data_IF_528515990825
#
_entry.id   IF_528515990825
#
_cell.length_a   1.000
_cell.length_b   1.000
_cell.length_c   1.000
_cell.angle_alpha   90.00
_cell.angle_beta   90.00
_cell.angle_gamma   90.00
#
_symmetry.space_group_name_H-M   'P 1'
#
loop_
_entity.id
_entity.type
_entity.pdbx_description
1 polymer ?
#
# COMPACT_ATOMS: atom_id res chain seq x y z
N UNK A 1 -68.96 16.11 40.16
CA UNK A 1 -67.85 15.02 40.25
C UNK A 1 -68.66 13.39 40.01
N UNK A 2 -67.84 12.86 39.76
CA UNK A 2 -66.61 12.85 38.88
C UNK A 2 -66.66 12.35 36.77
N UNK A 3 -65.76 13.08 36.31
CA UNK A 3 -64.72 12.34 35.96
C UNK A 3 -64.40 11.55 34.79
N UNK A 4 -64.05 12.09 33.62
CA UNK A 4 -63.92 11.58 32.52
C UNK A 4 -62.78 11.12 32.30
N UNK A 5 -62.66 9.48 31.99
CA UNK A 5 -61.21 9.04 31.76
C UNK A 5 -60.23 9.32 30.37
N UNK A 6 -59.29 9.82 30.67
CA UNK A 6 -58.19 9.76 30.30
C UNK A 6 -57.80 8.96 29.02
N UNK A 7 -56.90 8.91 27.73
CA UNK A 7 -56.75 8.30 26.54
C UNK A 7 -55.49 7.70 27.12
N UNK A 8 -55.42 6.62 26.56
CA UNK A 8 -54.29 5.74 26.99
C UNK A 8 -52.84 5.71 25.93
N UNK A 9 -51.97 5.75 25.95
CA UNK A 9 -50.26 5.90 25.04
C UNK A 9 -50.46 4.84 23.92
N UNK A 10 -50.14 5.21 23.05
CA UNK A 10 -50.05 4.56 21.71
C UNK A 10 -48.41 3.96 21.65
N UNK A 11 -48.47 2.72 21.81
CA UNK A 11 -47.40 1.93 21.59
C UNK A 11 -46.48 2.22 20.41
N UNK A 12 -45.67 2.68 20.02
CA UNK A 12 -44.78 3.40 19.11
C UNK A 12 -44.12 1.88 18.59
N UNK A 13 -44.23 0.97 17.37
CA UNK A 13 -43.78 0.66 16.67
C UNK A 13 -42.29 0.14 16.57
N UNK A 14 -41.24 -0.58 17.14
CA UNK A 14 -39.96 -0.18 16.58
C UNK A 14 -39.60 -0.39 15.04
N UNK A 15 -38.57 0.53 14.53
CA UNK A 15 -38.65 1.22 13.83
C UNK A 15 -37.28 0.10 12.99
N UNK A 16 -36.92 -0.82 11.77
CA UNK A 16 -35.84 -1.16 11.51
C UNK A 16 -35.23 -1.00 10.74
N UNK A 17 -34.21 -0.67 12.20
CA UNK A 17 -32.60 0.20 11.76
C UNK A 17 -31.48 -0.92 11.84
N UNK A 18 -31.29 -1.59 10.68
CA UNK A 18 -30.54 -2.56 9.42
C UNK A 18 -29.61 -1.47 9.04
N UNK A 19 -29.43 -0.39 9.45
CA UNK A 19 -28.13 0.20 8.73
C UNK A 19 -26.91 -0.21 9.30
N UNK A 20 -26.46 -1.53 8.63
CA UNK A 20 -25.38 -1.99 9.43
C UNK A 20 -23.86 -0.85 9.37
N UNK A 21 -23.70 -0.74 10.09
CA UNK A 21 -22.33 -0.16 11.17
C UNK A 21 -22.03 -1.29 11.07
N UNK A 22 -20.68 -1.06 9.90
CA UNK A 22 -19.22 -2.29 10.41
C UNK A 22 -18.83 -1.18 11.33
N UNK A 23 -18.87 -1.82 12.80
CA UNK A 23 -17.88 -1.60 13.85
C UNK A 23 -16.85 -2.27 13.78
N UNK A 24 -15.74 -1.22 14.43
CA UNK A 24 -14.38 -1.43 13.80
C UNK A 24 -13.69 -2.25 14.48
N UNK A 25 -14.47 -3.67 15.21
CA UNK A 25 -14.17 -4.99 15.56
C UNK A 25 -14.16 -5.75 14.30
N UNK A 26 -14.15 -5.11 12.88
CA UNK A 26 -14.12 -6.33 11.89
C UNK A 26 -13.22 -6.11 10.94
N UNK A 27 -12.18 -5.17 11.03
CA UNK A 27 -10.98 -4.63 10.28
C UNK A 27 -9.81 -5.22 10.52
N UNK A 28 -9.37 -5.39 12.16
CA UNK A 28 -8.35 -6.20 12.72
C UNK A 28 -9.17 -6.57 13.75
N UNK A 29 -9.05 -7.66 14.58
CA UNK A 29 -9.24 -8.31 16.11
C UNK A 29 -8.25 -8.34 16.34
N UNK A 30 -8.18 -8.77 17.67
CA UNK A 30 -7.41 -9.20 18.43
C UNK A 30 -7.11 -10.71 17.99
N UNK A 31 -7.68 -11.37 17.25
CA UNK A 31 -7.66 -12.70 16.57
C UNK A 31 -7.24 -12.93 15.36
N UNK A 32 -6.74 -11.46 14.80
CA UNK A 32 -6.41 -11.81 13.36
C UNK A 32 -5.99 -9.94 12.70
N UNK A 33 -4.58 -9.87 13.21
CA UNK A 33 -3.91 -8.61 12.38
C UNK A 33 -3.56 -8.16 11.42
N UNK A 34 -3.95 -9.31 10.53
CA UNK A 34 -3.67 -9.44 9.09
C UNK A 34 -4.73 -9.37 8.16
N UNK A 35 -6.09 -9.24 8.39
CA UNK A 35 -7.78 -8.93 8.09
C UNK A 35 -7.55 -7.30 7.02
N UNK A 36 -6.90 -6.57 7.31
CA UNK A 36 -6.57 -5.64 6.46
C UNK A 36 -6.48 -5.32 5.03
N UNK A 37 -5.48 -6.55 4.80
CA UNK A 37 -4.92 -6.74 3.89
C UNK A 37 -5.62 -6.81 2.37
N UNK A 38 -6.84 -7.24 2.95
CA UNK A 38 -8.08 -7.51 2.01
C UNK A 38 -8.45 -6.58 1.44
N UNK A 39 -7.91 -5.21 1.97
CA UNK A 39 -8.42 -4.11 1.57
C UNK A 39 -7.48 -3.12 0.70
N UNK A 40 -6.37 -3.54 0.01
CA UNK A 40 -5.72 -3.45 -0.75
C UNK A 40 -5.00 -4.11 -1.38
N UNK A 41 -4.43 -3.59 -2.66
CA UNK A 41 -3.87 -4.73 -3.47
C UNK A 41 -1.93 -4.38 -3.53
N UNK A 42 -1.42 -5.94 -2.89
CA UNK A 42 -0.13 -5.40 -2.40
C UNK A 42 0.72 -5.47 -3.76
N UNK A 43 1.53 -4.80 -3.83
CA UNK A 43 2.62 -4.84 -5.33
C UNK A 43 4.25 -4.84 -4.42
N UNK A 44 4.74 -5.78 -4.67
CA UNK A 44 6.18 -5.88 -4.44
C UNK A 44 6.99 -4.81 -6.02
N UNK A 45 8.05 -4.63 -5.50
CA UNK A 45 8.71 -3.79 -6.44
C UNK A 45 10.11 -3.91 -6.23
N UNK A 46 10.90 -5.55 -6.59
CA UNK A 46 12.53 -5.69 -6.13
C UNK A 46 13.26 -5.57 -7.27
N UNK A 47 14.55 -4.61 -6.79
CA UNK A 47 15.71 -4.86 -6.65
C UNK A 47 16.10 -5.83 -7.28
N UNK A 48 16.33 -5.96 -9.08
CA UNK A 48 16.93 -6.97 -9.57
C UNK A 48 18.25 -6.24 -10.44
N UNK A 49 18.82 -5.14 -9.56
CA UNK A 49 20.40 -4.72 -10.36
C UNK A 49 21.16 -5.81 -9.94
N UNK A 50 22.65 -5.07 -10.16
CA UNK A 50 24.01 -5.66 -9.86
C UNK A 50 24.18 -6.37 -8.49
N UNK A 51 23.59 -4.94 -7.97
CA UNK A 51 24.16 -4.87 -6.40
C UNK A 51 23.46 -6.40 -5.47
N UNK A 52 22.42 -6.33 -5.78
CA UNK A 52 21.58 -7.13 -5.51
C UNK A 52 22.08 -8.77 -5.14
N UNK A 53 23.43 -8.78 -5.62
CA UNK A 53 24.04 -10.15 -6.29
C UNK A 53 24.03 -11.08 -4.76
N UNK A 54 24.13 -12.21 -4.87
CA UNK A 54 24.32 -13.31 -4.09
C UNK A 54 23.58 -12.96 -2.37
N UNK A 55 23.66 -12.29 -1.16
CA UNK A 55 23.38 -12.15 -0.09
C UNK A 55 21.78 -11.45 -0.13
N UNK A 56 21.61 -9.93 -0.49
CA UNK A 56 20.27 -9.59 -0.82
C UNK A 56 20.07 -9.97 -1.55
N UNK A 57 20.05 -10.63 -2.78
CA UNK A 57 18.94 -11.68 -3.54
C UNK A 57 18.08 -12.81 -2.44
N UNK A 58 19.11 -13.52 -2.20
CA UNK A 58 18.67 -14.50 -1.48
C UNK A 58 17.46 -14.21 -0.15
N UNK A 59 18.06 -13.39 0.33
CA UNK A 59 17.47 -12.90 1.46
C UNK A 59 16.21 -12.35 0.99
N UNK A 60 15.97 -11.61 0.07
CA UNK A 60 14.61 -11.11 -0.38
C UNK A 60 13.50 -12.18 -0.94
N UNK A 61 14.67 -12.94 -1.48
CA UNK A 61 13.58 -14.49 -2.15
C UNK A 61 13.18 -14.73 -1.06
N UNK A 62 14.02 -15.48 0.14
CA UNK A 62 13.38 -16.31 1.36
C UNK A 62 11.95 -15.37 2.02
N UNK A 63 12.32 -14.55 2.10
CA UNK A 63 11.26 -13.61 2.73
C UNK A 63 10.10 -13.42 1.83
N UNK A 64 10.10 -13.15 0.75
CA UNK A 64 8.92 -12.85 -0.04
C UNK A 64 8.42 -14.19 0.06
N UNK A 65 8.82 -15.57 -0.34
CA UNK A 65 8.69 -16.60 0.23
C UNK A 65 7.41 -16.81 1.86
N UNK A 66 8.30 -16.36 2.50
CA UNK A 66 7.39 -16.44 3.73
C UNK A 66 6.53 -15.58 4.21
N UNK A 67 6.50 -14.89 3.27
CA UNK A 67 5.12 -13.67 3.65
C UNK A 67 4.06 -13.78 2.22
N UNK A 68 4.68 -14.56 1.75
CA UNK A 68 3.26 -14.61 0.48
C UNK A 68 1.81 -15.49 0.73
N UNK A 69 2.24 -16.74 1.65
CA UNK A 69 1.15 -17.02 1.82
C UNK A 69 0.48 -16.63 3.17
N UNK A 70 0.50 -15.58 3.73
CA UNK A 70 0.29 -14.73 4.80
C UNK A 70 -0.55 -13.69 4.07
N UNK A 71 -0.29 -13.21 3.22
CA UNK A 71 -0.82 -12.41 2.16
C UNK A 71 -1.51 -12.76 1.71
N UNK A 72 -1.87 -13.97 1.09
CA UNK A 72 -2.97 -14.87 0.63
C UNK A 72 -4.26 -15.54 1.24
N UNK A 73 -3.86 -15.40 2.14
CA UNK A 73 -4.72 -15.87 3.17
C UNK A 73 -5.78 -14.40 3.21
N UNK A 74 -5.50 -13.62 2.88
CA UNK A 74 -6.18 -12.38 3.55
C UNK A 74 -7.00 -11.73 1.83
N UNK A 75 -5.59 -11.89 1.10
CA UNK A 75 -6.09 -11.21 -0.04
C UNK A 75 -6.07 -12.19 -1.34
N UNK A 76 -7.28 -12.41 -2.14
CA UNK A 76 -7.50 -13.77 -2.91
C UNK A 76 -7.60 -13.87 -4.09
N UNK A 77 -7.03 -12.89 -4.54
CA UNK A 77 -6.64 -12.06 -5.90
C UNK A 77 -4.45 -12.22 -5.75
N UNK A 78 -4.35 -12.63 -4.34
CA UNK A 78 -3.40 -12.52 -4.04
C UNK A 78 -1.83 -11.24 -4.65
N UNK A 79 -0.41 -11.81 -4.48
CA UNK A 79 0.50 -10.41 -4.49
C UNK A 79 1.00 -10.40 -5.95
N UNK A 80 1.09 -8.66 -6.58
CA UNK A 80 1.97 -8.93 -7.83
C UNK A 80 3.30 -8.75 -7.31
N UNK A 81 4.05 -9.09 -8.33
CA UNK A 81 5.47 -8.81 -8.17
C UNK A 81 6.21 -8.62 -9.29
N UNK A 82 6.76 -6.60 -9.43
CA UNK A 82 7.43 -6.20 -10.52
C UNK A 82 9.11 -6.44 -9.88
N UNK A 83 10.31 -6.61 -11.39
CA UNK A 83 11.48 -6.26 -10.59
C UNK A 83 11.75 -4.77 -11.77
N UNK A 84 12.89 -4.10 -10.67
CA UNK A 84 13.48 -3.30 -11.54
C UNK A 84 13.14 -2.90 -13.05
N UNK A 85 14.30 -4.26 -13.56
CA UNK A 85 14.92 -4.05 -14.61
C UNK A 85 14.32 -5.58 -15.70
N UNK A 86 13.84 -6.88 -14.74
CA UNK A 86 13.28 -7.78 -15.59
C UNK A 86 11.55 -7.12 -15.76
N UNK A 87 11.27 -7.84 -17.08
CA UNK A 87 9.92 -7.70 -17.54
C UNK A 87 9.63 -8.84 -17.85
N UNK A 88 8.44 -9.49 -17.09
CA UNK A 88 7.55 -10.60 -17.46
C UNK A 88 7.07 -10.35 -18.92
N UNK A 89 6.85 -11.54 -19.32
CA UNK A 89 5.48 -11.49 -20.76
C UNK A 89 4.18 -11.42 -20.54
N UNK A 90 3.91 -11.18 -19.50
CA UNK A 90 2.61 -11.44 -19.28
C UNK A 90 2.11 -9.81 -19.65
N UNK A 91 0.94 -10.10 -19.76
CA UNK A 91 0.41 -8.98 -20.81
C UNK A 91 -0.38 -7.70 -19.88
N UNK A 92 -0.90 -6.48 -20.06
CA UNK A 92 -1.30 -5.29 -18.62
C UNK A 92 -2.69 -6.07 -18.30
N UNK A 93 -2.88 -5.61 -17.27
CA UNK A 93 -4.20 -5.31 -16.73
C UNK A 93 -5.12 -4.48 -16.72
N UNK A 94 -6.33 -4.11 -16.75
CA UNK A 94 -6.68 -3.42 -16.43
C UNK A 94 -6.62 -2.24 -15.25
N UNK A 95 -5.76 -0.75 -15.29
CA UNK A 95 -4.90 -0.51 -13.95
C UNK A 95 -3.78 -0.79 -13.40
N UNK A 96 -3.17 -1.90 -14.23
CA UNK A 96 -2.12 -2.39 -14.04
C UNK A 96 -0.98 -2.66 -15.36
N UNK A 97 0.29 -2.08 -14.69
CA UNK A 97 1.41 -2.17 -15.52
C UNK A 97 1.82 -3.54 -15.96
N UNK A 98 2.35 -3.65 -17.25
CA UNK A 98 2.49 -4.92 -17.99
C UNK A 98 3.94 -4.81 -17.27
N UNK A 99 4.52 -6.44 -17.36
CA UNK A 99 6.07 -7.05 -16.98
C UNK A 99 6.34 -7.18 -15.41
N UNK A 100 4.61 -7.02 -14.86
CA UNK A 100 5.02 -7.74 -13.73
C UNK A 100 4.68 -9.23 -13.62
N UNK A 101 4.68 -9.73 -12.35
CA UNK A 101 4.00 -11.87 -12.31
C UNK A 101 3.10 -11.35 -11.44
N UNK A 102 1.68 -11.60 -11.81
CA UNK A 102 0.57 -11.31 -10.80
C UNK A 102 -0.28 -12.72 -10.20
N UNK A 103 -1.20 -12.10 -9.11
CA UNK A 103 -1.91 -12.90 -8.21
C UNK A 103 -1.00 -13.88 -8.16
N UNK A 104 0.05 -13.67 -7.35
CA UNK A 104 1.30 -14.74 -6.74
C UNK A 104 0.20 -15.33 -5.74
N UNK A 105 -0.26 -16.51 -5.42
CA UNK A 105 -0.65 -16.90 -4.47
C UNK A 105 -0.05 -18.22 -3.36
N UNK A 106 1.13 -18.86 -3.91
CA UNK A 106 2.09 -19.86 -3.39
C UNK A 106 3.81 -19.47 -3.50
N UNK A 107 4.03 -20.03 -2.43
CA UNK A 107 5.64 -19.56 -2.28
C UNK A 107 6.12 -20.50 -3.24
N UNK A 108 5.96 -21.68 -4.02
CA UNK A 108 6.65 -22.04 -5.10
C UNK A 108 6.45 -21.01 -6.54
N UNK A 109 5.64 -20.88 -6.67
CA UNK A 109 5.88 -19.35 -7.75
C UNK A 109 6.59 -18.51 -7.54
N UNK A 110 6.99 -17.77 -6.53
CA UNK A 110 7.80 -17.25 -6.07
C UNK A 110 9.55 -17.68 -6.21
N UNK A 111 9.27 -18.84 -5.87
CA UNK A 111 11.12 -19.65 -6.03
C UNK A 111 11.27 -19.77 -7.49
N UNK A 112 10.11 -19.74 -8.69
CA UNK A 112 9.95 -20.05 -9.53
C UNK A 112 10.35 -19.12 -10.61
N UNK A 113 9.93 -17.48 -9.80
CA UNK A 113 10.21 -16.61 -10.37
C UNK A 113 11.78 -16.11 -10.65
N UNK A 114 12.20 -15.79 -8.96
CA UNK A 114 13.62 -15.87 -8.72
C UNK A 114 14.87 -16.93 -9.34
N UNK A 115 13.94 -18.04 -9.49
CA UNK A 115 14.77 -18.95 -10.22
C UNK A 115 15.47 -19.08 -11.88
N UNK A 116 14.15 -17.80 -12.28
CA UNK A 116 14.47 -17.50 -14.11
C UNK A 116 14.49 -15.89 -14.00
N UNK A 117 14.58 -15.02 -12.85
CA UNK A 117 14.83 -13.78 -12.85
C UNK A 117 16.70 -13.95 -12.03
N UNK A 118 17.39 -13.11 -12.36
CA UNK A 118 18.72 -12.90 -12.28
C UNK A 118 19.02 -11.47 -11.99
N UNK A 119 20.03 -11.18 -11.19
CA UNK A 119 20.17 -9.80 -10.29
C UNK A 119 21.37 -9.09 -11.97
N UNK A 120 21.30 -8.07 -12.71
CA UNK A 120 22.08 -7.35 -13.30
C UNK A 120 20.94 -5.57 -13.69
N UNK A 121 22.15 -4.96 -14.36
CA UNK A 121 22.03 -3.69 -14.47
C UNK A 121 21.83 -2.66 -13.10
N UNK A 122 21.03 -1.83 -13.67
CA UNK A 122 21.42 -0.39 -12.46
C UNK A 122 19.78 -0.32 -11.46
N UNK A 123 19.49 0.68 -11.09
CA UNK A 123 18.35 0.33 -10.06
C UNK A 123 17.61 1.61 -10.71
N UNK A 124 16.58 1.36 -11.65
CA UNK A 124 15.84 2.45 -12.40
C UNK A 124 14.76 2.60 -11.67
N UNK A 125 14.57 3.15 -10.50
CA UNK A 125 13.48 2.98 -9.74
C UNK A 125 12.39 3.60 -9.56
N UNK A 126 12.71 5.40 -10.33
CA UNK A 126 11.57 5.81 -10.58
C UNK A 126 10.80 5.46 -12.02
N UNK A 127 11.62 5.46 -13.04
CA UNK A 127 11.57 4.94 -14.47
C UNK A 127 10.13 3.64 -14.06
N UNK A 128 10.13 2.47 -12.95
CA UNK A 128 9.96 1.27 -13.22
C UNK A 128 8.71 2.10 -12.24
N UNK A 129 8.61 2.92 -10.80
CA UNK A 129 7.37 3.12 -10.23
C UNK A 129 6.54 3.82 -11.07
N UNK A 130 6.91 5.08 -12.17
CA UNK A 130 6.11 5.44 -13.22
C UNK A 130 5.36 4.53 -13.81
N UNK A 131 6.18 3.44 -14.38
CA UNK A 131 5.68 2.45 -15.24
C UNK A 131 4.28 1.93 -14.36
N UNK A 132 4.66 1.73 -13.38
CA UNK A 132 3.69 1.15 -12.40
C UNK A 132 2.44 2.28 -12.46
N UNK A 133 2.50 3.53 -11.81
CA UNK A 133 1.47 3.85 -11.31
C UNK A 133 0.82 4.76 -12.27
N UNK A 134 1.46 4.84 -13.66
CA UNK A 134 0.78 5.56 -14.58
C UNK A 134 -0.44 4.70 -15.19
N UNK A 135 -0.52 3.57 -15.22
CA UNK A 135 -2.21 2.77 -15.70
C UNK A 135 -3.36 3.01 -14.65
N UNK A 136 -2.50 2.86 -13.30
CA UNK A 136 -3.30 3.17 -11.91
C UNK A 136 -4.08 4.52 -11.21
N UNK A 137 -3.06 5.33 -11.72
CA UNK A 137 -3.56 6.99 -11.66
C UNK A 137 -4.52 6.84 -12.71
N UNK A 138 -4.40 6.69 -13.65
CA UNK A 138 -5.37 6.62 -15.38
C UNK A 138 -6.70 6.00 -14.90
N UNK A 139 -6.23 5.05 -14.01
CA UNK A 139 -8.18 4.21 -13.56
C UNK A 139 -8.60 4.92 -12.55
N UNK A 140 -8.09 5.68 -12.04
CA UNK A 140 -8.78 6.63 -10.53
C UNK A 140 -9.08 7.35 -11.21
N UNK A 141 -8.29 8.17 -11.88
CA UNK A 141 -8.83 9.84 -12.72
C UNK A 141 -10.20 8.65 -13.59
N UNK A 142 -10.38 7.91 -14.28
CA UNK A 142 -11.54 7.25 -14.90
C UNK A 142 -12.51 7.21 -13.99
N UNK A 143 -12.54 6.94 -12.77
CA UNK A 143 -13.54 6.85 -12.00
C UNK A 143 -13.77 7.63 -10.60
N UNK A 144 -13.40 9.23 -10.96
CA UNK A 144 -13.01 10.29 -9.73
C UNK A 144 -14.19 10.24 -9.44
N UNK A 145 -15.71 9.86 -9.84
CA UNK A 145 -17.02 10.47 -9.34
C UNK A 145 -17.57 8.87 -8.42
N UNK A 146 -16.59 7.90 -8.40
CA UNK A 146 -16.77 6.88 -7.84
C UNK A 146 -15.23 6.36 -7.84
N UNK A 147 -14.40 6.88 -6.79
CA UNK A 147 -13.19 6.82 -6.49
C UNK A 147 -13.08 5.65 -5.95
N UNK A 148 -13.79 5.09 -4.52
CA UNK A 148 -13.66 4.48 -3.48
C UNK A 148 -14.20 3.08 -4.38
N UNK A 149 -14.58 3.13 -5.52
CA UNK A 149 -14.71 1.58 -6.19
C UNK A 149 -13.45 1.56 -6.69
N UNK A 150 -12.63 2.01 -6.97
CA UNK A 150 -11.27 1.55 -6.72
C UNK A 150 -10.46 1.03 -6.14
N UNK A 151 -9.90 -0.43 -5.58
CA UNK A 151 -8.75 -0.66 -5.09
C UNK A 151 -7.90 -0.06 -4.64
N UNK A 152 -7.85 0.47 -3.46
CA UNK A 152 -6.50 1.13 -2.82
C UNK A 152 -5.18 0.19 -3.02
N UNK A 153 -3.93 1.08 -3.90
CA UNK A 153 -3.07 0.01 -4.11
C UNK A 153 -1.92 0.14 -2.82
N UNK A 154 -0.98 -1.20 -2.49
CA UNK A 154 0.53 -0.63 -1.30
C UNK A 154 1.32 -1.00 -1.85
N UNK A 155 2.17 -0.19 -2.68
CA UNK A 155 3.57 -0.49 -3.27
C UNK A 155 4.97 -0.69 -2.17
N UNK A 156 5.63 -1.56 -2.43
CA UNK A 156 6.83 -2.30 -1.73
C UNK A 156 7.68 -2.05 -2.44
N UNK A 157 8.83 -1.30 -2.42
CA UNK A 157 9.83 -1.53 -2.87
C UNK A 157 11.52 -1.91 -2.16
N UNK A 158 11.73 -2.88 -2.38
CA UNK A 158 12.54 -3.30 -1.59
C UNK A 158 14.36 -3.61 -2.50
N UNK A 159 15.40 -2.55 -2.42
CA UNK A 159 16.43 -2.13 -2.56
C UNK A 159 17.11 -2.39 -1.80
N UNK A 160 19.13 -2.64 -2.17
CA UNK A 160 20.00 -2.27 -1.75
C UNK A 160 20.57 -0.98 -2.47
N UNK A 161 20.48 -0.40 -3.05
CA UNK A 161 20.94 0.43 -4.00
C UNK A 161 20.59 2.07 -4.05
N UNK A 162 20.78 2.53 -4.18
CA UNK A 162 20.26 4.19 -4.66
C UNK A 162 19.92 4.38 -5.92
N UNK A 163 18.89 4.61 -6.06
CA UNK A 163 18.39 5.13 -7.56
C UNK A 163 18.80 5.71 -8.43
N UNK A 164 18.95 5.24 -9.71
CA UNK A 164 19.94 5.59 -10.77
C UNK A 164 19.37 6.63 -11.57
N UNK A 165 18.16 7.42 -11.37
CA UNK A 165 17.10 7.97 -11.89
C UNK A 165 16.10 8.46 -10.96
N UNK A 166 15.54 9.91 -11.39
CA UNK A 166 14.86 10.46 -10.83
C UNK A 166 13.23 10.23 -10.29
N UNK A 167 13.41 9.37 -8.96
CA UNK A 167 12.28 9.16 -8.10
C UNK A 167 11.05 10.15 -7.57
N UNK A 168 11.78 11.70 -6.99
CA UNK A 168 10.68 12.34 -6.43
C UNK A 168 9.66 12.64 -7.45
N UNK A 169 10.62 13.59 -8.59
CA UNK A 169 9.25 14.07 -9.70
C UNK A 169 8.18 12.99 -9.84
N UNK A 170 8.74 11.38 -10.21
CA UNK A 170 7.55 10.70 -10.13
C UNK A 170 6.39 10.62 -9.01
N UNK A 171 6.95 10.47 -8.08
CA UNK A 171 6.55 10.59 -6.80
C UNK A 171 5.46 11.69 -6.29
N UNK A 172 5.79 13.02 -6.34
CA UNK A 172 5.07 14.43 -6.53
C UNK A 172 4.29 14.45 -7.45
N UNK A 173 4.66 14.05 -9.21
CA UNK A 173 3.35 13.94 -9.59
C UNK A 173 2.21 12.97 -9.76
N UNK A 174 2.42 12.52 -8.98
CA UNK A 174 1.53 10.86 -8.88
C UNK A 174 0.56 11.28 -7.26
N UNK A 175 1.70 12.32 -6.16
CA UNK A 175 0.43 12.75 -5.30
C UNK A 175 -0.48 13.81 -6.14
N UNK A 176 0.39 14.77 -6.78
CA UNK A 176 -0.59 15.80 -7.13
C UNK A 176 -1.82 15.70 -8.23
N UNK A 177 -1.49 14.42 -8.63
CA UNK A 177 -2.81 13.88 -9.51
C UNK A 177 -3.61 13.26 -8.68
N UNK A 178 -3.68 12.75 -7.84
CA UNK A 178 -4.85 11.94 -6.43
C UNK A 178 -5.08 13.30 -5.84
N UNK A 179 -4.59 14.45 -5.51
CA UNK A 179 -5.30 15.36 -4.75
C UNK A 179 -5.70 16.29 -5.55
N UNK A 180 -5.75 16.11 -7.05
CA UNK A 180 -6.65 17.17 -8.09
C UNK A 180 -7.71 16.49 -8.28
N UNK A 181 -8.18 14.56 -7.49
CA UNK A 181 -9.33 14.33 -8.09
C UNK A 181 -10.01 14.02 -6.57
N UNK A 182 -9.90 14.72 -5.58
CA UNK A 182 -9.99 14.35 -4.31
C UNK A 182 -9.94 13.02 -3.78
N UNK A 183 -8.87 12.73 -4.30
CA UNK A 183 -8.63 10.76 -3.77
C UNK A 183 -8.67 10.58 -2.38
N UNK A 184 -8.90 9.42 -1.78
CA UNK A 184 -8.51 9.36 -0.34
C UNK A 184 -6.95 9.33 -0.44
N UNK A 185 -6.73 9.61 0.59
CA UNK A 185 -5.21 9.56 1.48
C UNK A 185 -4.42 8.44 1.36
N UNK A 186 -5.67 7.41 1.61
CA UNK A 186 -5.03 6.18 1.35
C UNK A 186 -5.19 5.60 -0.14
N UNK A 187 -5.32 6.33 -0.86
CA UNK A 187 -5.38 5.42 -2.29
C UNK A 187 -4.57 4.86 -3.09
N UNK A 188 -3.27 5.21 -2.86
CA UNK A 188 -1.80 4.49 -2.88
C UNK A 188 -1.12 4.90 -1.88
N UNK A 189 -0.30 4.37 -1.51
CA UNK A 189 1.02 4.54 -0.96
C UNK A 189 2.30 3.86 -0.78
N UNK A 190 3.32 4.11 -0.93
CA UNK A 190 4.21 3.08 -1.35
C UNK A 190 5.42 3.37 -0.08
N UNK A 191 6.25 2.66 -0.20
CA UNK A 191 7.02 2.01 1.28
C UNK A 191 8.54 1.64 0.73
N UNK A 192 9.78 2.23 0.72
CA UNK A 192 10.80 1.70 0.33
C UNK A 192 11.07 1.01 1.70
N UNK A 193 11.83 -0.61 1.40
CA UNK A 193 12.45 -1.41 2.75
C UNK A 193 13.97 -1.40 1.73
N UNK A 194 14.81 -1.36 2.52
CA UNK A 194 16.32 -1.44 2.16
C UNK A 194 17.04 -2.66 2.78
N UNK A 195 17.27 -3.24 1.91
CA UNK A 195 18.35 -4.52 2.51
C UNK A 195 19.98 -4.24 2.11
N UNK A 196 20.44 -5.01 3.15
CA UNK A 196 21.95 -4.58 2.99
C UNK A 196 22.33 -3.62 3.82
N UNK A 197 23.37 -2.98 4.11
CA UNK A 197 23.64 -1.92 4.71
C UNK A 197 24.57 -0.65 4.08
N UNK A 198 23.98 -0.54 2.88
CA UNK A 198 24.70 0.79 1.83
C UNK A 198 24.35 1.67 2.71
N UNK A 199 25.19 2.96 3.01
CA UNK A 199 25.23 4.09 3.11
C UNK A 199 24.03 4.67 2.69
N UNK A 200 25.03 4.65 1.12
CA UNK A 200 24.58 5.85 0.03
C UNK A 200 22.71 5.45 0.08
N UNK A 201 22.25 3.92 0.01
CA UNK A 201 21.44 3.85 -0.09
C UNK A 201 20.44 4.35 0.89
N UNK A 202 20.62 3.97 2.03
CA UNK A 202 20.11 4.51 3.08
C UNK A 202 19.73 5.90 3.41
N UNK A 203 20.93 7.18 2.99
CA UNK A 203 20.96 8.60 2.97
C UNK A 203 19.66 8.65 1.70
N UNK A 204 19.72 8.35 0.62
CA UNK A 204 19.14 8.58 -0.46
C UNK A 204 17.48 7.80 -0.50
N UNK A 205 17.15 6.88 0.74
CA UNK A 205 15.92 6.82 0.85
C UNK A 205 15.37 7.43 1.83
N UNK A 206 16.33 7.90 3.00
CA UNK A 206 15.79 9.10 3.68
C UNK A 206 15.57 9.99 3.24
N UNK A 207 16.29 11.03 2.12
CA UNK A 207 16.04 12.14 1.50
C UNK A 207 14.34 11.95 0.73
N UNK A 208 13.95 10.55 0.07
CA UNK A 208 12.51 10.17 -0.20
C UNK A 208 11.84 10.40 1.04
N UNK A 209 12.13 10.00 1.87
CA UNK A 209 10.44 10.18 3.52
C UNK A 209 10.50 11.42 3.37
N UNK A 210 11.90 12.19 3.95
CA UNK A 210 11.62 13.94 4.56
C UNK A 210 11.49 15.08 3.40
N UNK A 211 11.95 15.15 2.11
CA UNK A 211 12.06 15.85 1.10
C UNK A 211 11.04 15.74 0.40
N UNK A 212 10.16 14.87 -0.05
CA UNK A 212 8.83 15.26 -0.59
C UNK A 212 7.91 16.44 -0.35
N UNK A 213 7.70 16.24 0.94
CA UNK A 213 6.79 17.70 1.33
C UNK A 213 7.22 19.15 1.15
N UNK A 214 8.76 18.99 1.31
CA UNK A 214 9.55 20.36 1.34
C UNK A 214 9.93 20.95 0.36
N UNK A 215 9.68 19.56 -1.07
CA UNK A 215 10.30 20.34 -2.48
C UNK A 215 8.80 20.85 -3.14
N UNK A 216 7.59 21.30 -2.51
CA UNK A 216 6.21 21.24 -2.75
C UNK A 216 5.55 22.32 -2.35
N UNK A 217 5.42 23.89 -2.55
CA UNK A 217 5.01 24.88 -2.18
C UNK A 217 3.73 24.85 -1.74
N UNK A 218 2.84 24.60 -0.38
CA UNK A 218 1.80 24.08 0.42
C UNK A 218 2.16 22.69 0.47
N UNK A 219 3.04 22.09 0.28
CA UNK A 219 2.74 20.53 0.39
C UNK A 219 2.28 19.42 -0.64
N UNK A 220 2.52 18.20 -0.58
CA UNK A 220 1.91 16.84 -1.23
C UNK A 220 1.66 16.49 -0.15
N UNK A 221 0.55 15.71 -0.88
CA UNK A 221 0.41 14.35 0.60
C UNK A 221 1.15 13.18 0.73
N UNK A 222 0.67 12.56 2.03
CA UNK A 222 2.02 11.91 2.81
C UNK A 222 1.13 10.03 1.93
N UNK A 223 2.15 9.72 1.28
CA UNK A 223 1.91 8.55 0.52
C UNK A 223 3.26 8.26 0.82
N UNK A 224 3.92 8.39 1.29
CA UNK A 224 5.76 7.39 1.06
C UNK A 224 5.99 7.69 2.23
N UNK A 225 6.68 6.08 2.90
CA UNK A 225 7.66 5.74 3.99
C UNK A 225 8.47 5.22 3.71
N UNK A 226 9.41 5.64 4.43
CA UNK A 226 10.71 4.15 4.48
C UNK A 226 11.14 3.95 5.58
N UNK A 227 11.90 2.40 5.09
CA UNK A 227 12.13 1.58 6.39
C UNK A 227 13.63 1.35 6.12
N UNK A 228 14.57 1.71 6.88
CA UNK A 228 15.94 1.23 6.97
C UNK A 228 15.93 0.33 8.01
N UNK A 229 16.88 -0.84 7.75
CA UNK A 229 17.14 -1.46 8.86
C UNK A 229 18.62 -1.14 9.76
N UNK A 230 18.39 -0.75 11.41
CA UNK A 230 19.69 0.09 11.83
C UNK A 230 20.13 -0.96 13.04
N UNK A 231 21.42 -1.26 12.84
CA UNK A 231 21.73 -1.97 13.78
C UNK A 231 21.36 -2.58 15.33
N UNK A 232 21.40 -3.67 15.55
CA UNK A 232 21.10 -4.60 16.38
C UNK A 232 20.72 -5.95 16.98
N UNK A 233 20.06 -6.46 16.25
CA UNK A 233 20.09 -8.06 15.89
C UNK A 233 19.59 -8.66 14.88
N UNK A 234 20.50 -9.80 14.34
CA UNK A 234 20.26 -10.79 13.23
C UNK A 234 20.28 -9.72 11.74
N UNK A 235 21.09 -9.12 11.30
CA UNK A 235 21.17 -8.51 9.77
C UNK A 235 20.45 -9.08 8.69
N UNK A 236 19.40 -9.73 8.94
CA UNK A 236 18.95 -10.71 7.41
C UNK A 236 17.60 -10.32 7.39
N UNK A 237 17.04 -9.80 6.45
CA UNK A 237 15.69 -9.99 5.99
C UNK A 237 14.88 -11.08 6.37
N UNK A 238 13.73 -10.67 7.61
CA UNK A 238 13.26 -12.01 8.16
C UNK A 238 11.53 -11.70 7.63
N UNK A 239 10.94 -12.76 7.07
CA UNK A 239 9.37 -12.63 7.10
C UNK A 239 9.00 -11.68 8.38
N UNK A 240 9.25 -11.53 9.42
CA UNK A 240 8.64 -10.85 10.46
C UNK A 240 8.81 -9.83 9.98
N UNK A 241 10.12 -8.99 9.93
CA UNK A 241 10.53 -7.58 9.09
C UNK A 241 9.39 -6.96 8.10
N UNK A 242 9.89 -7.77 6.71
CA UNK A 242 8.84 -7.82 6.01
C UNK A 242 7.32 -7.74 6.24
N UNK A 243 6.96 -8.70 7.08
CA UNK A 243 5.54 -7.95 7.38
C UNK A 243 4.99 -6.93 8.25
N UNK A 244 6.21 -6.99 9.69
CA UNK A 244 5.78 -5.63 10.04
C UNK A 244 5.89 -4.24 8.95
N UNK A 245 6.69 -4.24 7.87
CA UNK A 245 6.53 -3.14 6.90
C UNK A 245 5.34 -3.10 6.54
N UNK A 246 5.06 -4.39 6.13
CA UNK A 246 3.53 -4.34 5.01
C UNK A 246 2.39 -3.96 5.89
N UNK A 247 2.31 -4.24 7.63
CA UNK A 247 1.61 -4.02 8.63
C UNK A 247 1.20 -2.25 8.83
N UNK A 248 2.72 -1.78 8.94
CA UNK A 248 2.90 -0.70 9.54
C UNK A 248 2.54 0.04 9.10
N UNK A 249 2.59 0.03 7.34
CA UNK A 249 2.43 1.31 6.60
C UNK A 249 1.15 1.35 6.75
N UNK A 250 0.32 0.32 6.49
CA UNK A 250 -1.47 -0.24 6.79
C UNK A 250 -1.94 0.84 7.83
N UNK A 251 -1.33 0.39 8.80
CA UNK A 251 -1.84 0.71 10.39
C UNK A 251 -1.57 2.29 10.20
N UNK A 252 -1.02 2.91 9.89
CA UNK A 252 -0.79 4.59 10.13
C UNK A 252 -1.73 5.14 8.58
N UNK A 253 -2.20 4.03 7.59
CA UNK A 253 -3.25 4.70 6.57
C UNK A 253 -4.86 4.42 7.27
N UNK A 254 -4.62 3.53 7.71
CA UNK A 254 -5.70 3.16 9.01
C UNK A 254 -6.43 4.39 9.70
N UNK A 255 -5.58 4.83 10.45
CA UNK A 255 -4.94 5.77 11.13
C UNK A 255 -5.90 7.49 10.15
N UNK A 256 -5.03 7.21 8.69
CA UNK A 256 -5.73 8.40 7.81
C UNK A 256 -7.24 8.34 7.26
N UNK A 257 -7.14 6.76 7.23
CA UNK A 257 -9.10 6.29 6.70
C UNK A 257 -9.79 7.05 7.72
N UNK A 258 -9.68 6.93 9.48
CA UNK A 258 -10.22 7.69 10.15
C UNK A 258 -10.61 9.05 9.93
N UNK A 259 -9.25 9.58 9.89
CA UNK A 259 -9.21 11.07 10.08
C UNK A 259 -10.06 11.58 9.06
N UNK A 260 -10.19 11.22 7.65
CA UNK A 260 -10.92 11.53 6.66
C UNK A 260 -11.96 11.34 6.76
N UNK A 261 -12.70 10.15 7.24
CA UNK A 261 -14.42 10.01 7.77
C UNK A 261 -14.98 10.71 8.39
N UNK A 262 -13.81 10.88 9.73
CA UNK A 262 -14.44 12.41 11.03
C UNK A 262 -15.05 13.76 10.19
N UNK A 263 -14.12 13.99 9.15
CA UNK A 263 -13.66 15.61 8.97
C UNK A 263 -15.18 15.33 7.97
N UNK A 264 -15.55 14.28 7.30
CA UNK A 264 -17.20 14.48 6.53
C UNK A 264 -18.59 14.74 7.42
N UNK A 265 -18.11 14.29 8.64
CA UNK A 265 -19.48 13.92 9.28
C UNK A 265 -19.67 14.99 10.35
N UNK A 266 -18.56 15.86 10.47
CA UNK A 266 -18.57 17.04 11.45
C UNK A 266 -18.96 18.74 10.35
N UNK A 267 -19.31 18.68 9.03
CA UNK A 267 -19.79 19.16 8.21
C UNK A 267 -21.04 18.78 7.42
N UNK A 268 -21.78 18.35 8.40
CA UNK A 268 -23.07 18.30 7.80
C UNK A 268 -24.34 18.44 8.91
N UNK A 269 -23.99 19.47 10.08
CA UNK A 269 -25.12 19.36 11.39
C UNK A 269 -24.84 21.08 11.53
N UNK A 270 -25.39 21.95 11.52
CA UNK A 270 -25.39 23.37 11.24
C UNK A 270 -26.38 24.00 10.06
N UNK A 271 -27.12 23.94 9.40
CA UNK A 271 -28.36 24.57 10.02
C UNK A 271 -29.50 24.99 9.01
N UNK A 272 -30.80 25.03 9.69
CA UNK A 272 -31.55 25.87 10.70
C UNK A 272 -32.56 25.17 11.58
#
# INVERSE_FOLDING_TARGET
MPQNPTPAPRSTSPAPSHTSQVSLTSVTNEEDPYAFLAQFDTVFVIDDSGSMAGRSWREVKDALRAITPICTAHDADGIDLFFLNHKSAQPAAKGSAAGGFRGINDAARVENIFATVRPSGGTPTGTRLHAILKPYLALCVANEADIESVKPINIIVITDGVPSDDVETVLINAAKKLDKIDAPPYQVGIQFFQVGNEEGAREALKELDDGLAELVDGGVRDMVDTVTWNKGGDNTLSASNILKVVLGAVVKRLDRRRASGESRRSARHLAP
#
